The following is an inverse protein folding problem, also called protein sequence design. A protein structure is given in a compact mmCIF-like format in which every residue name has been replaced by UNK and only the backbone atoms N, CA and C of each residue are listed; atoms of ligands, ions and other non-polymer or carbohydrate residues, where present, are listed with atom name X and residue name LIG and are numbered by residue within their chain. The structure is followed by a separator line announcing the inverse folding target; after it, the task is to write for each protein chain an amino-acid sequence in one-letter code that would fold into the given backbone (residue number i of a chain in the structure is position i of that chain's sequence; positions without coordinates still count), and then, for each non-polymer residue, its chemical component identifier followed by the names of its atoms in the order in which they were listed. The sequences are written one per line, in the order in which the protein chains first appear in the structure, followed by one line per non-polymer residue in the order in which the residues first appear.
data_IF_711681914422
#
_entry.id   IF_711681914422
#
_cell.length_a   1.000
_cell.length_b   1.000
_cell.length_c   1.000
_cell.angle_alpha   90.00
_cell.angle_beta   90.00
_cell.angle_gamma   90.00
#
_symmetry.space_group_name_H-M   'P 1'
#
loop_
_entity.id
_entity.type
_entity.pdbx_description
1 polymer ?
#
# COMPACT_ATOMS: atom_id res chain seq x y z
N UNK A 1 -36.51 -17.94 -19.06
CA UNK A 1 -35.85 -17.89 -17.59
C UNK A 1 -34.39 -17.52 -17.25
N UNK A 2 -33.50 -16.57 -17.20
CA UNK A 2 -32.99 -15.93 -17.04
C UNK A 2 -31.93 -15.78 -15.89
N UNK A 3 -32.06 -16.61 -14.91
CA UNK A 3 -32.13 -16.66 -13.36
C UNK A 3 -30.59 -17.02 -13.30
N UNK A 4 -29.35 -18.23 -14.07
CA UNK A 4 -28.26 -18.72 -13.96
C UNK A 4 -27.02 -17.80 -14.68
N UNK A 5 -27.26 -16.67 -15.03
CA UNK A 5 -26.24 -16.09 -15.79
C UNK A 5 -25.80 -14.87 -14.77
N UNK A 6 -25.52 -15.21 -13.75
CA UNK A 6 -24.60 -14.09 -12.96
C UNK A 6 -23.55 -13.95 -13.25
N UNK A 7 -22.87 -12.90 -13.08
CA UNK A 7 -21.38 -12.38 -13.41
C UNK A 7 -20.39 -13.08 -12.07
N UNK A 8 -19.55 -12.88 -12.13
CA UNK A 8 -18.38 -12.46 -11.12
C UNK A 8 -19.31 -11.08 -10.19
N UNK A 9 -18.85 -11.45 -9.23
CA UNK A 9 -19.63 -10.45 -7.82
C UNK A 9 -18.53 -10.16 -6.67
N UNK A 10 -18.85 -9.42 -6.05
CA UNK A 10 -18.13 -8.88 -4.68
C UNK A 10 -17.54 -9.91 -3.91
N UNK A 11 -18.78 -11.24 -3.71
CA UNK A 11 -18.64 -12.68 -2.84
C UNK A 11 -17.48 -13.78 -3.70
N UNK A 12 -17.34 -13.24 -4.41
CA UNK A 12 -16.29 -14.74 -5.20
C UNK A 12 -15.07 -13.70 -5.40
N UNK A 13 -15.09 -12.51 -5.53
CA UNK A 13 -13.37 -11.84 -5.00
C UNK A 13 -13.22 -11.75 -4.03
N UNK A 14 -13.73 -11.87 -2.84
CA UNK A 14 -13.69 -12.13 -1.67
C UNK A 14 -13.37 -13.47 -1.07
N UNK A 15 -13.99 -14.36 -1.54
CA UNK A 15 -13.66 -16.11 -1.03
C UNK A 15 -11.90 -16.04 -1.97
N UNK A 16 -12.01 -15.56 -3.00
CA UNK A 16 -10.38 -15.61 -3.93
C UNK A 16 -9.06 -14.96 -3.40
N UNK A 17 -9.70 -13.60 -2.79
CA UNK A 17 -8.85 -12.89 -2.08
C UNK A 17 -8.41 -13.28 -0.67
N UNK A 18 -9.34 -13.69 -0.16
CA UNK A 18 -9.02 -14.87 1.48
C UNK A 18 -8.75 -15.91 0.92
N UNK A 19 -8.88 -16.76 0.30
CA UNK A 19 -8.39 -18.15 0.16
C UNK A 19 -6.52 -17.78 -0.18
N UNK A 20 -6.37 -16.76 -0.97
CA UNK A 20 -5.18 -16.50 -1.47
C UNK A 20 -4.19 -16.26 0.06
N UNK A 21 -4.69 -15.00 0.83
CA UNK A 21 -4.40 -14.49 2.05
C UNK A 21 -4.02 -15.75 3.24
N UNK A 22 -5.19 -16.68 3.22
CA UNK A 22 -4.71 -17.55 4.01
C UNK A 22 -3.74 -18.87 3.43
N UNK A 23 -3.70 -18.97 2.07
CA UNK A 23 -2.78 -19.60 1.75
C UNK A 23 -1.02 -19.28 1.38
N UNK A 24 -1.10 -17.86 1.81
CA UNK A 24 0.15 -16.95 2.47
C UNK A 24 0.25 -16.54 3.45
N UNK A 25 -0.67 -17.21 4.51
CA UNK A 25 -0.65 -16.66 5.68
C UNK A 25 0.69 -16.20 6.16
N UNK A 26 2.23 -17.04 6.44
CA UNK A 26 3.29 -16.97 6.88
C UNK A 26 4.25 -16.18 5.93
N UNK A 27 4.14 -16.54 4.62
CA UNK A 27 5.24 -15.10 4.08
C UNK A 27 4.27 -14.04 3.51
N UNK A 28 3.27 -13.33 3.82
CA UNK A 28 2.48 -12.01 3.19
C UNK A 28 1.86 -12.13 4.09
N UNK A 29 1.89 -12.54 5.68
CA UNK A 29 0.53 -11.86 6.50
C UNK A 29 -0.18 -10.92 6.54
N UNK A 30 0.55 -9.56 5.70
CA UNK A 30 -0.08 -7.93 5.58
C UNK A 30 -1.27 -8.19 4.60
N UNK A 31 -1.40 -9.40 4.17
CA UNK A 31 -2.65 -9.27 2.49
C UNK A 31 -3.91 -10.28 3.75
N UNK A 32 -3.95 -10.57 4.42
CA UNK A 32 -4.99 -10.33 5.59
C UNK A 32 -5.50 -9.42 6.18
N UNK A 33 -4.50 -8.91 6.52
CA UNK A 33 -4.56 -7.65 7.79
C UNK A 33 -5.34 -6.36 6.65
N UNK A 34 -4.84 -5.91 5.38
CA UNK A 34 -5.43 -5.49 4.26
C UNK A 34 -6.99 -5.45 3.84
N UNK A 35 -7.32 -7.12 3.90
CA UNK A 35 -8.33 -7.60 3.36
C UNK A 35 -9.65 -6.85 4.44
N UNK A 36 -9.39 -7.55 5.94
CA UNK A 36 -10.24 -6.93 7.17
C UNK A 36 -10.30 -5.48 7.51
N UNK A 37 -9.31 -4.61 7.25
CA UNK A 37 -9.56 -3.09 6.84
C UNK A 37 -9.87 -2.46 5.77
N UNK A 38 -9.94 -3.19 4.65
CA UNK A 38 -10.43 -2.62 3.38
C UNK A 38 -12.07 -2.92 3.07
N UNK A 39 -12.59 -2.42 2.10
CA UNK A 39 -13.96 -2.76 1.83
C UNK A 39 -13.44 -2.53 -0.20
N UNK A 40 -14.41 -3.39 -1.04
CA UNK A 40 -14.18 -4.09 -2.49
C UNK A 40 -15.31 -2.70 -2.46
N UNK A 41 -15.01 -1.56 -3.62
CA UNK A 41 -15.93 -0.47 -4.11
C UNK A 41 -16.25 -0.76 -4.90
N UNK A 42 -15.23 -1.42 -6.27
CA UNK A 42 -16.14 -1.85 -7.58
C UNK A 42 -14.95 -3.29 -8.10
N UNK A 43 -16.18 -3.59 -8.83
CA UNK A 43 -15.08 -4.83 -9.84
C UNK A 43 -15.65 -4.67 -11.36
N UNK A 44 -14.61 -4.18 -12.04
CA UNK A 44 -14.18 -4.18 -13.28
C UNK A 44 -13.90 -4.68 -14.43
N UNK A 45 -14.97 -5.66 -15.26
CA UNK A 45 -14.13 -6.45 -16.43
C UNK A 45 -13.62 -5.99 -17.69
N UNK A 46 -12.24 -5.72 -18.26
CA UNK A 46 -11.62 -5.61 -18.57
C UNK A 46 -11.54 -6.23 -19.96
N UNK A 47 -11.61 -5.94 -21.01
CA UNK A 47 -11.31 -6.58 -22.49
C UNK A 47 -10.57 -6.27 -23.18
N UNK A 48 -9.57 -5.29 -23.01
CA UNK A 48 -8.43 -4.94 -23.75
C UNK A 48 -7.17 -4.44 -22.54
N UNK A 49 -6.50 -5.37 -22.02
CA UNK A 49 -6.20 -6.82 -22.14
C UNK A 49 -7.62 -7.36 -21.34
N UNK A 50 -7.44 -8.63 -21.39
CA UNK A 50 -8.80 -9.31 -20.55
C UNK A 50 -8.66 -9.60 -19.06
N UNK A 51 -9.46 -9.18 -18.05
CA UNK A 51 -9.28 -9.23 -16.90
C UNK A 51 -10.03 -8.70 -15.99
N UNK A 52 -10.18 -8.55 -14.61
CA UNK A 52 -10.61 -7.88 -13.75
C UNK A 52 -9.81 -6.99 -12.82
N UNK A 53 -10.60 -6.08 -12.87
CA UNK A 53 -9.75 -4.78 -12.53
C UNK A 53 -10.48 -4.55 -10.98
N UNK A 54 -9.89 -4.46 -9.93
CA UNK A 54 -11.09 -4.31 -7.95
C UNK A 54 -10.41 -3.17 -7.42
N UNK A 55 -11.20 -2.46 -7.22
CA UNK A 55 -10.87 -1.46 -6.34
C UNK A 55 -11.20 -1.09 -5.09
N UNK A 56 -10.02 -1.36 -3.64
CA UNK A 56 -10.56 -1.36 -2.52
C UNK A 56 -11.00 0.16 -1.57
N UNK A 57 -11.60 0.32 -1.06
CA UNK A 57 -11.21 1.54 0.06
C UNK A 57 -11.21 1.30 1.07
N UNK A 58 -10.20 2.14 2.03
CA UNK A 58 -9.62 2.11 3.15
C UNK A 58 -10.16 3.35 3.88
N UNK A 59 -10.58 3.13 5.24
CA UNK A 59 -10.69 4.56 5.67
C UNK A 59 -9.47 5.29 6.49
N UNK A 60 -9.01 6.66 6.53
CA UNK A 60 -8.36 7.38 6.83
C UNK A 60 -6.81 6.82 7.44
N UNK A 61 -7.36 6.69 8.60
CA UNK A 61 -6.81 5.83 9.28
C UNK A 61 -6.17 4.93 9.15
N UNK A 62 -6.64 3.32 8.56
CA UNK A 62 -6.43 2.50 7.82
C UNK A 62 -5.24 1.99 6.50
N UNK A 63 -5.37 3.64 5.84
CA UNK A 63 -4.89 3.76 4.87
C UNK A 63 -3.63 4.33 4.82
N UNK A 64 -3.52 5.10 6.15
CA UNK A 64 -2.13 5.57 6.36
C UNK A 64 -1.71 4.29 7.40
N UNK A 65 -1.77 3.25 8.04
CA UNK A 65 -1.26 2.37 8.36
C UNK A 65 -0.90 1.09 7.21
N UNK A 66 -1.84 1.29 6.03
CA UNK A 66 -0.87 -0.06 5.23
C UNK A 66 0.03 0.55 4.05
N UNK A 67 -0.55 1.87 4.12
CA UNK A 67 0.56 2.76 3.59
C UNK A 67 2.11 2.66 4.21
N UNK A 68 2.41 2.88 5.60
CA UNK A 68 3.50 2.23 6.34
C UNK A 68 4.07 1.57 5.50
N UNK A 69 3.57 0.42 5.09
CA UNK A 69 4.37 -0.69 4.33
C UNK A 69 4.50 -0.21 2.75
N UNK A 70 5.92 0.10 3.32
CA UNK A 70 6.70 0.14 1.96
C UNK A 70 6.70 -0.91 0.32
N UNK A 71 6.47 -1.82 0.65
CA UNK A 71 6.07 -3.03 -0.23
C UNK A 71 4.51 -3.48 -0.30
N UNK A 72 4.04 -2.59 -0.56
CA UNK A 72 2.58 -2.44 -0.65
C UNK A 72 1.58 -3.03 -2.34
N UNK A 73 2.78 -3.12 -3.25
CA UNK A 73 2.24 -2.36 -4.60
C UNK A 73 3.26 -3.52 -5.10
N UNK A 74 3.00 -4.97 -5.69
CA UNK A 74 3.89 -5.75 -6.49
C UNK A 74 2.92 -6.26 -7.27
N UNK A 75 3.71 -7.19 -8.19
CA UNK A 75 2.95 -7.98 -8.94
C UNK A 75 3.73 -9.80 -7.89
N UNK A 76 2.32 -10.43 -8.01
CA UNK A 76 2.71 -11.99 -7.62
C UNK A 76 2.16 -13.13 -8.31
N UNK A 77 3.50 -13.68 -8.37
CA UNK A 77 3.50 -15.20 -9.34
C UNK A 77 3.53 -16.13 -8.21
N UNK A 78 3.34 -17.18 -9.08
CA UNK A 78 3.62 -18.56 -8.16
C UNK A 78 2.01 -19.25 -8.18
N UNK A 79 1.09 -18.27 -7.80
CA UNK A 79 0.00 -19.19 -7.33
C UNK A 79 -1.20 -19.39 -8.67
N UNK A 80 -1.34 -21.12 -8.89
CA UNK A 80 -2.09 -21.72 -9.37
C UNK A 80 -3.66 -21.81 -8.92
N UNK A 81 -4.74 -22.00 -9.64
CA UNK A 81 -6.01 -22.05 -9.31
C UNK A 81 -6.94 -23.01 -10.24
N UNK A 82 -7.42 -24.19 -9.93
CA UNK A 82 -8.08 -25.11 -10.31
C UNK A 82 -9.02 -24.63 -11.54
N UNK A 83 -8.85 -25.04 -12.88
CA UNK A 83 -9.77 -24.47 -13.95
C UNK A 83 -10.97 -25.78 -14.05
N UNK A 84 -12.12 -25.40 -14.14
CA UNK A 84 -12.71 -26.61 -14.26
C UNK A 84 -13.54 -27.16 -15.45
N UNK A 85 -12.96 -25.93 -16.29
CA UNK A 85 -13.12 -26.53 -17.90
C UNK A 85 -11.97 -27.08 -18.69
N UNK A 86 -10.59 -26.63 -18.40
CA UNK A 86 -9.44 -27.24 -18.54
C UNK A 86 -9.49 -28.55 -17.93
N UNK A 87 -10.08 -28.63 -16.42
CA UNK A 87 -9.24 -29.73 -15.52
C UNK A 87 -7.89 -29.73 -15.48
N UNK A 88 -7.68 -28.54 -14.84
CA UNK A 88 -5.95 -28.00 -14.63
C UNK A 88 -5.71 -27.18 -13.86
N UNK A 89 -4.32 -27.65 -13.13
CA UNK A 89 -4.16 -26.00 -12.60
C UNK A 89 -3.64 -24.81 -13.33
N UNK A 90 -4.22 -23.26 -13.48
CA UNK A 90 -3.46 -22.94 -14.16
C UNK A 90 -2.96 -21.39 -13.51
N UNK A 91 -1.90 -21.15 -13.48
CA UNK A 91 -1.42 -20.11 -13.17
C UNK A 91 -1.96 -18.36 -13.10
N UNK A 92 -1.99 -17.59 -12.38
CA UNK A 92 -2.74 -16.08 -12.38
C UNK A 92 -1.77 -15.27 -11.79
N UNK A 93 -1.38 -14.67 -12.76
CA UNK A 93 -0.27 -13.93 -11.82
C UNK A 93 -1.38 -12.37 -11.09
N UNK A 94 -0.96 -11.61 -10.33
CA UNK A 94 -1.72 -10.66 -9.29
C UNK A 94 -0.75 -9.59 -8.87
N UNK A 95 -1.75 -8.53 -9.72
CA UNK A 95 -1.13 -7.26 -9.04
C UNK A 95 -1.68 -6.77 -7.78
N UNK A 96 -0.65 -6.58 -6.92
CA UNK A 96 -1.34 -6.07 -5.96
C UNK A 96 -1.54 -4.47 -5.83
N UNK A 97 -2.01 -3.67 -5.05
CA UNK A 97 -2.39 -2.19 -4.94
C UNK A 97 -2.55 -2.34 -3.12
N UNK A 98 -1.55 -1.62 -2.44
CA UNK A 98 -1.88 -0.80 -0.93
C UNK A 98 -2.36 -2.39 -0.66
N UNK A 99 -1.53 -3.89 -0.70
CA UNK A 99 -1.60 -5.24 -0.15
C UNK A 99 -3.15 -5.92 -0.40
N UNK A 100 -3.87 -5.24 -1.42
CA UNK A 100 -4.89 -6.01 -1.67
C UNK A 100 -4.72 -6.42 -3.81
N UNK A 101 -5.82 -7.08 -3.91
CA UNK A 101 -5.74 -7.35 -4.93
C UNK A 101 -6.51 -6.66 -6.02
N UNK A 102 -5.44 -5.88 -7.18
CA UNK A 102 -5.70 -4.63 -8.05
C UNK A 102 -6.44 -4.98 -9.33
N UNK A 103 -5.62 -5.69 -9.95
CA UNK A 103 -5.93 -6.58 -11.14
C UNK A 103 -5.19 -8.07 -11.06
N UNK A 104 -5.92 -8.50 -12.34
CA UNK A 104 -5.19 -9.71 -12.94
C UNK A 104 -5.84 -10.23 -14.05
N UNK A 105 -4.98 -11.12 -14.85
CA UNK A 105 -5.53 -11.61 -15.97
C UNK A 105 -6.60 -12.58 -16.33
N UNK A 106 -7.55 -12.68 -17.04
CA UNK A 106 -8.33 -13.92 -17.82
C UNK A 106 -9.05 -13.94 -18.39
N UNK A 107 -9.17 -14.97 -18.80
CA UNK A 107 -9.85 -14.74 -20.33
C UNK A 107 -11.23 -14.45 -20.67
N UNK A 108 -12.24 -14.69 -19.64
CA UNK A 108 -13.92 -14.73 -19.54
C UNK A 108 -13.99 -13.47 -17.98
N UNK A 109 -13.30 -13.15 -17.82
CA UNK A 109 -13.39 -12.54 -16.71
C UNK A 109 -15.00 -11.97 -15.91
N UNK A 110 -16.27 -12.01 -16.56
CA UNK A 110 -17.24 -11.88 -15.78
C UNK A 110 -17.74 -13.46 -15.99
N UNK A 111 -17.02 -14.34 -16.19
CA UNK A 111 -17.19 -16.11 -15.70
C UNK A 111 -16.36 -16.43 -15.16
N UNK A 112 -15.33 -15.60 -13.85
CA UNK A 112 -14.09 -16.32 -13.54
C UNK A 112 -14.58 -17.14 -12.21
N UNK A 113 -15.66 -17.03 -11.63
CA UNK A 113 -16.35 -18.04 -10.67
C UNK A 113 -16.76 -19.29 -11.05
N UNK A 114 -17.07 -19.09 -12.39
CA UNK A 114 -17.45 -20.66 -13.10
C UNK A 114 -16.47 -21.64 -14.03
N UNK A 115 -15.21 -20.40 -14.43
CA UNK A 115 -13.79 -21.07 -14.90
C UNK A 115 -13.26 -21.87 -13.97
N UNK A 116 -12.89 -21.14 -13.14
CA UNK A 116 -12.31 -21.26 -11.88
C UNK A 116 -12.72 -21.80 -10.69
N UNK A 117 -12.54 -23.18 -9.52
CA UNK A 117 -13.02 -22.96 -8.31
C UNK A 117 -11.76 -22.38 -7.39
N UNK A 118 -12.47 -21.28 -6.60
CA UNK A 118 -11.65 -20.32 -5.91
C UNK A 118 -11.23 -20.99 -4.87
N UNK A 119 -11.82 -21.79 -4.38
CA UNK A 119 -11.06 -22.65 -3.47
C UNK A 119 -9.99 -23.69 -3.23
N UNK A 120 -9.80 -23.81 -4.63
CA UNK A 120 -8.67 -24.37 -4.81
C UNK A 120 -7.54 -23.93 -5.54
N UNK A 121 -6.97 -23.73 -4.56
CA UNK A 121 -5.59 -22.68 -5.24
C UNK A 121 -4.30 -23.87 -4.75
N UNK A 122 -3.19 -23.46 -5.44
CA UNK A 122 -1.92 -24.05 -5.07
C UNK A 122 -0.52 -23.15 -4.93
N UNK A 123 -0.01 -23.58 -4.35
CA UNK A 123 1.13 -22.43 -3.93
C UNK A 123 2.64 -23.28 -4.72
N UNK A 124 3.11 -22.37 -6.03
CA UNK A 124 3.87 -22.93 -6.38
C UNK A 124 5.20 -22.44 -5.40
N UNK A 125 6.06 -21.79 -6.33
CA UNK A 125 7.34 -20.65 -5.82
C UNK A 125 7.35 -19.67 -5.97
N UNK A 126 6.91 -18.88 -5.05
CA UNK A 126 6.32 -17.25 -4.52
C UNK A 126 7.59 -16.35 -5.29
N UNK A 127 7.08 -15.57 -6.37
CA UNK A 127 8.19 -14.44 -6.82
C UNK A 127 7.12 -13.12 -6.56
N UNK A 128 7.83 -12.23 -6.26
CA UNK A 128 7.02 -11.09 -5.96
C UNK A 128 8.26 -9.92 -7.09
N UNK A 129 7.68 -9.23 -7.43
CA UNK A 129 8.00 -8.23 -8.48
C UNK A 129 7.90 -6.89 -7.99
N UNK A 130 8.18 -5.91 -7.37
CA UNK A 130 7.90 -4.82 -7.06
C UNK A 130 7.45 -3.52 -8.41
N UNK A 131 6.70 -3.00 -8.53
CA UNK A 131 5.82 -2.05 -9.27
C UNK A 131 7.14 -0.81 -8.52
N UNK A 132 8.32 -0.45 -9.43
CA UNK A 132 8.43 1.18 -9.10
C UNK A 132 7.23 2.39 -9.14
N UNK A 133 6.19 2.69 -8.54
CA UNK A 133 5.63 3.76 -8.50
C UNK A 133 6.20 4.56 -8.29
N UNK A 134 6.91 5.73 -9.39
CA UNK A 134 7.22 6.76 -9.08
C UNK A 134 6.40 7.48 -8.34
N UNK A 135 7.16 8.10 -6.81
CA UNK A 135 6.40 9.06 -6.09
C UNK A 135 6.89 10.22 -6.43
N UNK A 136 5.73 10.70 -7.18
CA UNK A 136 5.69 12.28 -7.41
C UNK A 136 5.97 13.12 -6.43
N UNK A 137 5.49 13.01 -5.24
CA UNK A 137 5.97 13.52 -3.92
C UNK A 137 7.37 13.67 -4.14
N UNK A 138 8.19 12.57 -3.88
CA UNK A 138 9.56 12.61 -3.45
C UNK A 138 10.23 13.77 -4.24
N UNK A 139 10.30 13.71 -5.82
CA UNK A 139 10.50 14.65 -6.32
C UNK A 139 10.43 15.99 -5.89
N UNK A 140 8.98 16.50 -5.34
CA UNK A 140 8.75 17.35 -4.95
C UNK A 140 9.49 18.12 -3.29
N UNK A 141 9.70 16.54 -2.95
CA UNK A 141 10.53 16.71 -1.23
C UNK A 141 11.76 17.16 -1.26
N UNK A 142 12.17 15.70 -2.26
CA UNK A 142 13.99 16.34 -2.76
C UNK A 142 14.30 17.56 -2.95
N UNK A 143 13.52 18.64 -3.83
CA UNK A 143 13.81 20.22 -4.03
C UNK A 143 13.38 21.03 -2.84
N UNK A 144 12.65 20.48 -1.93
CA UNK A 144 12.85 21.30 -0.44
C UNK A 144 13.94 21.17 0.73
N UNK A 145 14.33 19.92 -0.11
CA UNK A 145 15.70 19.22 0.89
C UNK A 145 16.95 19.67 0.01
N UNK A 146 16.57 20.38 -0.86
CA UNK A 146 18.01 20.64 -1.96
C UNK A 146 19.36 21.30 -0.63
N UNK A 147 19.08 21.45 0.10
CA UNK A 147 20.14 22.02 1.24
C UNK A 147 21.23 20.90 2.06
N UNK A 148 20.05 20.08 2.00
CA UNK A 148 20.87 18.72 2.28
C UNK A 148 21.93 18.07 1.51
N UNK A 149 22.80 17.39 2.48
CA UNK A 149 24.12 16.73 1.72
C UNK A 149 23.21 15.32 1.26
N UNK A 150 23.77 14.41 0.66
CA UNK A 150 23.79 13.56 -0.12
C UNK A 150 23.40 12.27 0.74
N UNK A 151 24.37 12.30 2.21
CA UNK A 151 24.16 11.56 3.27
C UNK A 151 23.28 11.48 4.33
N UNK A 152 23.02 12.63 4.45
CA UNK A 152 22.06 13.58 4.92
C UNK A 152 20.21 13.06 4.73
N UNK A 153 20.46 13.33 3.27
CA UNK A 153 19.26 12.54 2.31
C UNK A 153 18.97 11.09 2.30
N UNK A 154 20.07 10.44 2.55
CA UNK A 154 19.57 9.12 2.84
C UNK A 154 19.66 8.50 4.62
N UNK A 155 19.27 9.47 5.48
CA UNK A 155 19.11 9.12 6.07
C UNK A 155 17.44 9.91 7.07
N UNK A 156 16.40 9.75 5.56
CA UNK A 156 15.48 10.06 5.42
C UNK A 156 14.45 8.87 4.65
N UNK A 157 13.35 8.68 4.85
CA UNK A 157 12.35 8.01 4.62
C UNK A 157 11.68 8.28 3.23
N UNK A 158 11.93 9.08 2.52
CA UNK A 158 11.51 10.10 1.21
C UNK A 158 10.92 8.82 0.20
N UNK A 159 11.35 8.08 -0.20
CA UNK A 159 10.42 6.93 -1.14
C UNK A 159 8.87 6.65 -0.76
N UNK A 160 8.69 6.89 0.66
CA UNK A 160 6.78 6.82 1.42
C UNK A 160 6.59 8.53 1.58
N UNK A 161 7.29 9.28 1.28
CA UNK A 161 6.83 10.44 1.50
C UNK A 161 4.84 10.93 0.69
N UNK A 162 4.59 11.49 1.58
CA UNK A 162 3.30 11.63 0.89
C UNK A 162 2.26 13.20 0.80
N UNK A 163 1.51 13.36 0.06
CA UNK A 163 1.07 14.90 0.85
C UNK A 163 0.16 14.71 1.62
N UNK A 164 0.13 15.44 2.88
CA UNK A 164 -1.16 15.40 3.64
C UNK A 164 -1.64 16.80 3.84
N UNK A 165 -2.67 16.55 4.19
CA UNK A 165 -3.30 18.50 4.74
C UNK A 165 -3.47 18.51 6.44
N UNK A 166 -2.68 18.92 7.70
CA UNK A 166 -3.20 18.94 8.78
C UNK A 166 -2.91 20.85 8.96
N UNK A 167 -4.05 20.96 10.38
CA UNK A 167 -3.89 22.48 10.42
C UNK A 167 -4.13 23.10 9.60
N UNK A 168 -4.41 23.07 8.44
CA UNK A 168 -4.31 23.71 7.27
C UNK A 168 -2.64 23.96 6.39
N UNK A 169 -1.85 23.42 6.83
CA UNK A 169 -0.40 23.19 6.37
C UNK A 169 -0.83 21.85 5.45
N UNK A 170 0.20 22.11 4.51
CA UNK A 170 0.47 21.22 3.33
C UNK A 170 1.89 20.62 4.03
N UNK A 171 1.54 18.78 4.10
CA UNK A 171 3.08 18.21 4.93
C UNK A 171 3.15 17.02 4.00
N UNK A 172 4.49 16.77 3.81
CA UNK A 172 5.47 15.64 3.39
C UNK A 172 6.37 14.63 4.14
N UNK A 173 5.36 13.55 4.74
CA UNK A 173 6.38 12.60 5.65
C UNK A 173 7.83 12.60 5.14
N UNK A 174 8.97 12.73 6.33
CA UNK A 174 10.21 12.50 5.71
C UNK A 174 10.86 11.58 6.87
N UNK A 175 10.35 11.12 8.03
CA UNK A 175 10.45 9.67 8.38
C UNK A 175 9.05 9.60 9.03
N UNK A 176 9.00 8.50 9.60
CA UNK A 176 7.77 7.36 9.95
C UNK A 176 8.18 7.19 11.73
N UNK A 177 7.67 7.43 12.06
CA UNK A 177 8.05 7.25 13.52
C UNK A 177 6.82 6.28 14.64
N UNK A 178 6.23 5.77 13.65
CA UNK A 178 5.46 4.29 14.12
C UNK A 178 3.70 5.28 14.94
N UNK A 179 2.76 4.09 14.77
CA UNK A 179 1.82 4.53 15.22
C UNK A 179 1.07 5.43 14.79
N UNK A 180 0.89 5.94 13.60
CA UNK A 180 0.51 7.37 12.88
C UNK A 180 1.31 8.40 13.02
N UNK A 181 2.51 8.31 14.08
CA UNK A 181 3.48 9.72 14.03
C UNK A 181 4.45 9.88 13.20
N UNK A 182 4.71 11.17 13.33
CA UNK A 182 5.92 11.68 11.62
C UNK A 182 6.87 12.70 12.01
N UNK A 183 7.80 12.52 11.37
CA UNK A 183 8.43 13.85 11.15
C UNK A 183 8.15 14.33 9.75
N UNK A 184 7.64 15.71 9.49
CA UNK A 184 7.18 16.26 8.01
C UNK A 184 7.53 17.71 7.59
N UNK A 185 7.89 17.90 6.41
CA UNK A 185 8.36 19.20 6.56
C UNK A 185 7.22 19.83 5.19
N UNK A 186 7.34 20.58 5.71
CA UNK A 186 6.04 21.92 4.23
C UNK A 186 6.46 22.19 3.16
N UNK A 187 5.63 22.95 2.44
CA UNK A 187 6.34 24.04 1.25
C UNK A 187 7.11 24.79 1.88
N UNK A 188 7.81 25.30 2.63
CA UNK A 188 8.63 26.18 2.71
C UNK A 188 9.90 25.86 3.35
N UNK A 189 9.87 24.46 3.52
CA UNK A 189 11.07 23.62 4.18
C UNK A 189 11.16 23.35 5.78
N UNK A 190 9.82 24.20 6.14
CA UNK A 190 10.00 23.73 7.65
C UNK A 190 9.96 22.43 8.16
N UNK A 191 10.32 21.89 9.28
CA UNK A 191 10.09 20.46 9.63
C UNK A 191 9.37 20.52 11.02
N UNK A 192 8.04 19.85 10.86
CA UNK A 192 7.45 19.38 12.02
C UNK A 192 7.46 17.78 12.73
N UNK A 193 7.09 18.09 13.63
CA UNK A 193 6.91 16.67 14.55
C UNK A 193 5.22 16.78 14.29
N UNK A 194 4.65 15.23 13.92
CA UNK A 194 2.91 15.23 13.74
C UNK A 194 3.02 13.88 14.66
N UNK A 195 2.43 14.05 15.59
CA UNK A 195 1.98 13.16 16.64
C UNK A 195 0.47 13.20 16.84
N UNK A 196 -0.19 11.94 16.54
CA UNK A 196 -1.99 11.80 16.20
C UNK A 196 -2.52 11.82 17.87
N UNK A 197 -2.05 11.52 18.53
CA UNK A 197 -2.47 10.84 20.32
C UNK A 197 -2.11 12.41 21.08
N UNK A 198 -1.17 13.53 20.89
CA UNK A 198 -1.08 14.43 21.39
C UNK A 198 -1.41 15.67 21.71
N UNK A 199 -2.15 16.75 22.20
CA UNK A 199 -3.07 17.52 21.90
C UNK A 199 -2.98 18.89 20.92
N UNK A 200 -1.00 19.30 21.16
CA UNK A 200 -0.77 19.40 20.01
C UNK A 200 -0.44 18.76 18.90
N UNK A 201 -1.24 17.96 18.18
CA UNK A 201 -0.88 17.66 16.87
C UNK A 201 0.50 18.10 15.77
N UNK A 202 0.25 19.05 15.48
CA UNK A 202 1.88 19.55 15.04
C UNK A 202 2.53 20.44 15.42
N UNK A 203 3.79 20.16 15.64
CA UNK A 203 4.17 21.00 16.55
C UNK A 203 5.90 21.24 15.37
N UNK A 204 6.13 22.58 15.23
CA UNK A 204 7.38 23.25 14.49
C UNK A 204 8.60 22.79 15.66
N UNK A 205 9.58 21.73 14.74
CA UNK A 205 11.04 21.60 15.11
C UNK A 205 12.05 22.09 14.38
N UNK A 206 11.98 22.64 13.48
CA UNK A 206 13.18 23.14 12.78
C UNK A 206 13.22 24.09 12.05
N UNK A 207 13.41 25.04 11.65
CA UNK A 207 12.88 26.39 10.57
C UNK A 207 13.54 26.11 9.13
N UNK A 208 14.53 25.26 9.15
CA UNK A 208 15.11 24.63 8.02
C UNK A 208 15.92 23.31 7.38
N UNK A 209 15.52 22.69 6.88
CA UNK A 209 16.15 21.14 6.81
C UNK A 209 17.81 20.86 7.47
N UNK A 210 18.59 22.01 7.17
CA UNK A 210 19.67 21.77 7.99
C UNK A 210 19.55 21.68 9.24
N UNK A 211 19.01 22.71 9.98
CA UNK A 211 18.86 22.67 11.43
C UNK A 211 18.28 21.44 12.13
N UNK A 212 16.96 20.37 11.80
CA UNK A 212 16.59 19.46 11.74
C UNK A 212 17.76 18.54 12.05
N UNK A 213 18.93 18.52 11.25
CA UNK A 213 20.28 17.65 11.71
C UNK A 213 21.00 18.08 12.99
N UNK A 214 20.65 18.79 13.30
CA UNK A 214 21.10 19.41 14.38
C UNK A 214 21.00 18.55 15.34
N UNK A 215 19.07 18.10 15.82
CA UNK A 215 19.00 17.08 16.83
C UNK A 215 18.64 15.86 16.36
N UNK A 216 18.50 15.93 14.82
CA UNK A 216 18.49 13.89 14.36
C UNK A 216 20.05 13.67 13.72
N UNK A 217 20.88 12.49 13.46
CA UNK A 217 22.00 11.69 13.68
C UNK A 217 21.79 10.66 12.87
N UNK A 218 20.17 10.59 12.46
CA UNK A 218 19.79 9.09 12.05
C UNK A 218 19.75 7.79 12.96
N UNK A 219 19.31 8.23 13.85
CA UNK A 219 18.88 7.08 14.86
C UNK A 219 16.93 7.65 15.34
N UNK A 220 16.28 7.17 15.31
CA UNK A 220 15.29 7.75 15.80
C UNK A 220 14.79 7.74 17.45
N UNK A 221 15.90 7.29 18.09
CA UNK A 221 15.82 7.41 19.43
C UNK A 221 16.13 8.87 19.76
N UNK A 222 17.03 9.47 19.22
CA UNK A 222 16.86 10.85 19.45
C UNK A 222 16.21 11.59 19.02
N UNK A 223 14.80 11.15 18.36
CA UNK A 223 13.81 12.41 18.34
C UNK A 223 12.68 11.31 19.36
N UNK A 224 12.77 10.67 20.28
CA UNK A 224 11.88 10.23 20.76
C UNK A 224 11.32 11.30 21.94
N UNK A 225 11.98 12.00 22.70
CA UNK A 225 11.66 12.91 23.89
C UNK A 225 10.62 13.78 22.55
N UNK A 226 10.93 14.58 21.33
CA UNK A 226 10.12 15.40 20.94
C UNK A 226 8.95 15.19 20.05
N UNK A 227 9.13 13.38 20.28
CA UNK A 227 7.49 12.75 19.49
C UNK A 227 6.86 12.68 21.12
N UNK A 228 7.54 12.11 22.07
CA UNK A 228 6.38 11.85 22.92
C UNK A 228 6.25 12.13 24.23
N UNK A 229 7.32 13.61 24.43
CA UNK A 229 7.01 14.26 25.69
C UNK A 229 6.72 16.13 25.21
#
# INVERSE_FOLDING_TARGET
MYIFNRKTNHRHIQQFEYTIAELLKYELPQLKKALDMSKIEGIYFTYKPKGISITHSYSEKDFAEINQNVKSSFVLNGISVWNKESKSFEEISLSYLNNTISWFAVQNPERFHKTFDLSQLKKGQIKLEQKEIKNSNKEKVQKLLKSLSKEQLGLLELEHTFEMELDEKLLYPILNMEDGNYIAVDNKGKIYRLNHDHEEEVRLIANKPKDFFDIYNGQKSELDKIMYD
#
